data_IF_053478168025
#
_entry.id   IF_053478168025
#
_cell.length_a   1.000
_cell.length_b   1.000
_cell.length_c   1.000
_cell.angle_alpha   90.00
_cell.angle_beta   90.00
_cell.angle_gamma   90.00
#
_symmetry.space_group_name_H-M   'P 1'
#
loop_
_entity.id
_entity.type
_entity.pdbx_description
1 polymer ?
#
# COMPACT_ATOMS: atom_id res chain seq x y z
N UNK A 1 -2.33 -9.07 9.32
CA UNK A 1 -2.67 -7.81 8.95
C UNK A 1 -1.54 -6.80 10.21
N UNK A 2 -0.88 -5.86 8.99
CA UNK A 2 -0.29 -4.64 9.52
C UNK A 2 -1.33 -3.48 10.12
N UNK A 3 -1.19 -3.15 11.16
CA UNK A 3 -2.33 -2.02 12.15
C UNK A 3 -1.47 -0.77 11.90
N UNK A 4 -1.45 0.32 11.37
CA UNK A 4 -0.98 1.48 11.69
C UNK A 4 -1.77 2.61 12.33
N UNK A 5 -1.27 2.93 13.23
CA UNK A 5 -2.12 4.14 13.45
C UNK A 5 -1.85 5.98 13.19
N UNK A 6 -2.92 6.75 12.98
CA UNK A 6 -2.07 7.89 12.02
C UNK A 6 -2.97 9.39 13.04
N UNK A 7 -2.44 10.44 12.88
CA UNK A 7 -3.18 11.32 12.99
C UNK A 7 -4.17 12.07 11.97
N UNK A 8 -5.41 12.93 12.86
CA UNK A 8 -6.31 12.63 11.63
C UNK A 8 -6.37 13.51 10.92
N UNK A 9 -5.60 14.26 11.27
CA UNK A 9 -5.18 15.75 9.57
C UNK A 9 -4.45 14.73 8.92
N UNK A 10 -3.10 14.10 9.38
CA UNK A 10 -1.97 13.26 8.35
C UNK A 10 -3.13 12.47 7.74
N UNK A 11 -3.61 11.78 7.96
CA UNK A 11 -4.68 10.45 7.14
C UNK A 11 -5.35 11.24 6.28
N UNK A 12 -6.15 12.28 6.56
CA UNK A 12 -6.89 12.87 5.44
C UNK A 12 -6.35 13.53 3.85
N UNK A 13 -4.70 14.03 4.40
CA UNK A 13 -3.90 14.35 3.65
C UNK A 13 -3.44 12.77 2.97
N UNK A 14 -3.26 12.03 3.40
CA UNK A 14 -2.92 10.61 2.74
C UNK A 14 -3.91 10.00 1.78
N UNK A 15 -5.45 9.84 2.61
CA UNK A 15 -6.36 9.30 2.18
C UNK A 15 -6.45 9.45 0.26
N UNK A 16 -6.22 10.69 -0.22
CA UNK A 16 -5.94 11.22 -1.62
C UNK A 16 -4.69 10.94 -2.25
N UNK A 17 -4.08 9.79 -1.69
CA UNK A 17 -2.69 8.79 -1.94
C UNK A 17 -3.25 7.26 -1.53
N UNK A 18 -4.45 7.17 -2.62
CA UNK A 18 -5.06 6.20 -2.56
C UNK A 18 -4.39 4.55 -2.13
N UNK A 19 -2.68 5.13 -2.57
CA UNK A 19 -2.10 3.43 -3.58
C UNK A 19 -1.60 2.73 -2.15
N UNK A 20 -1.16 3.36 -0.85
CA UNK A 20 -0.61 2.93 0.29
C UNK A 20 -1.58 1.95 1.39
N UNK A 21 -2.67 3.14 1.68
CA UNK A 21 -3.81 2.51 3.15
C UNK A 21 -4.93 1.71 2.49
N UNK A 22 -5.01 2.06 0.88
CA UNK A 22 -5.47 0.63 0.74
C UNK A 22 -5.28 -0.83 0.32
N UNK A 23 -4.03 -0.92 0.68
CA UNK A 23 -3.55 -2.37 0.21
C UNK A 23 -4.17 -2.56 1.23
N UNK A 24 -4.72 -4.16 0.94
CA UNK A 24 -4.68 -5.72 1.68
C UNK A 24 -3.66 -5.80 2.46
N UNK A 25 -4.10 -5.81 3.60
CA UNK A 25 -3.13 -6.14 4.96
C UNK A 25 -2.83 -5.48 5.58
N UNK A 26 -3.36 -4.28 5.48
CA UNK A 26 -2.91 -2.93 5.97
C UNK A 26 -3.99 -1.92 7.01
N UNK A 27 -4.29 -2.03 7.87
CA UNK A 27 -5.64 -1.64 8.52
C UNK A 27 -5.25 -0.22 9.25
N UNK A 28 -5.56 1.04 8.70
CA UNK A 28 -5.56 2.24 9.39
C UNK A 28 -6.64 2.53 10.56
N UNK A 29 -6.07 3.55 11.54
CA UNK A 29 -6.72 3.93 12.64
C UNK A 29 -6.62 5.34 12.99
N UNK A 30 -7.26 6.37 12.50
CA UNK A 30 -7.28 7.70 12.92
C UNK A 30 -7.37 8.08 14.37
N UNK A 31 -6.78 9.36 15.10
CA UNK A 31 -6.60 9.50 16.14
C UNK A 31 -6.68 11.13 16.40
N UNK A 32 -7.54 11.88 17.07
CA UNK A 32 -7.64 13.54 17.05
C UNK A 32 -5.82 13.83 17.97
N UNK A 33 -6.01 13.18 18.90
CA UNK A 33 -4.53 13.73 19.59
C UNK A 33 -3.72 12.78 20.18
N UNK A 34 -2.09 12.91 20.66
CA UNK A 34 -1.45 11.86 21.56
C UNK A 34 -1.94 10.86 22.17
N UNK A 35 -2.50 11.49 23.10
CA UNK A 35 -3.43 10.30 24.15
C UNK A 35 -4.45 9.44 24.07
N UNK A 36 -4.57 9.50 22.53
CA UNK A 36 -5.74 8.79 22.02
C UNK A 36 -4.62 8.06 21.36
N UNK A 37 -3.91 7.90 20.63
CA UNK A 37 -2.93 7.57 19.85
C UNK A 37 -2.14 6.01 20.90
N UNK A 38 -2.21 6.89 22.28
CA UNK A 38 -1.66 5.99 23.08
C UNK A 38 -2.37 4.89 23.38
N UNK A 39 -3.58 5.40 23.90
CA UNK A 39 -5.08 4.56 24.17
C UNK A 39 -5.47 3.33 23.31
N UNK A 40 -5.23 3.85 21.81
CA UNK A 40 -5.69 3.28 20.89
C UNK A 40 -4.45 1.75 20.78
N UNK A 41 -3.22 2.31 20.70
CA UNK A 41 -2.25 1.25 20.86
C UNK A 41 -2.12 0.43 21.78
N UNK A 42 -2.63 0.57 23.67
CA UNK A 42 -2.75 -0.26 24.10
C UNK A 42 -3.57 -1.33 23.44
N UNK A 43 -4.57 -0.92 23.01
CA UNK A 43 -5.76 -2.18 22.71
C UNK A 43 -5.15 -2.64 21.65
N UNK A 44 -4.89 -2.18 20.30
CA UNK A 44 -4.75 -2.94 19.12
C UNK A 44 -3.58 -3.39 18.71
N UNK A 45 -2.10 -2.81 19.64
CA UNK A 45 -0.51 -3.45 19.32
C UNK A 45 -0.07 -2.51 17.75
N UNK A 46 -0.44 -1.57 17.47
CA UNK A 46 -0.24 -0.84 16.09
C UNK A 46 1.48 -1.53 15.88
N UNK A 47 1.36 -1.81 14.43
CA UNK A 47 3.08 -2.07 14.14
C UNK A 47 3.58 -0.71 13.56
N UNK A 48 2.96 0.26 13.16
CA UNK A 48 3.50 2.13 13.17
C UNK A 48 2.84 2.83 13.42
N UNK A 49 3.08 4.13 14.31
CA UNK A 49 2.49 5.31 14.85
C UNK A 49 2.84 6.21 13.59
N UNK A 50 1.76 7.06 13.48
CA UNK A 50 2.63 8.32 12.48
C UNK A 50 1.88 9.32 13.23
N UNK A 51 2.09 10.55 13.77
CA UNK A 51 1.73 11.45 14.44
C UNK A 51 2.46 13.00 14.32
N UNK A 52 2.17 14.05 14.61
CA UNK A 52 2.17 15.08 14.88
C UNK A 52 3.19 15.04 15.93
N UNK A 53 4.39 16.24 16.19
CA UNK A 53 5.31 16.79 17.26
C UNK A 53 3.84 17.42 18.25
N UNK A 54 3.58 18.30 17.63
CA UNK A 54 2.54 19.34 18.56
C UNK A 54 0.86 18.96 18.05
N UNK A 55 0.32 17.93 18.76
CA UNK A 55 -1.11 17.67 19.11
C UNK A 55 -1.83 18.06 20.42
N UNK A 56 -3.10 18.49 20.01
CA UNK A 56 -3.82 18.27 21.19
C UNK A 56 -3.22 17.71 22.44
N UNK A 57 -3.29 17.96 24.07
CA UNK A 57 -2.62 17.45 25.26
C UNK A 57 -1.71 16.60 24.68
N UNK A 58 -1.21 15.30 25.26
CA UNK A 58 0.33 15.09 25.26
C UNK A 58 1.00 15.52 24.06
N UNK A 59 2.68 15.66 23.86
CA UNK A 59 3.25 16.29 23.07
C UNK A 59 3.74 15.14 22.14
N UNK A 60 4.34 14.67 21.21
CA UNK A 60 4.75 13.57 20.64
C UNK A 60 5.61 13.29 21.04
N UNK A 61 7.16 13.74 22.01
CA UNK A 61 7.94 13.20 22.71
C UNK A 61 7.59 12.72 23.73
N UNK A 62 6.74 13.28 24.59
CA UNK A 62 5.85 12.68 25.80
C UNK A 62 5.40 10.98 25.51
N UNK A 63 4.62 11.10 23.67
CA UNK A 63 3.82 9.91 23.26
C UNK A 63 5.40 8.62 23.15
N UNK A 64 6.21 9.10 22.53
CA UNK A 64 7.18 8.51 22.32
C UNK A 64 7.70 7.87 23.58
N UNK A 65 8.42 8.54 24.65
CA UNK A 65 9.06 8.42 26.01
C UNK A 65 7.64 7.00 26.67
N UNK A 66 6.50 7.38 26.99
CA UNK A 66 5.65 6.81 27.28
C UNK A 66 6.07 5.06 26.63
N UNK A 67 5.48 5.38 25.59
CA UNK A 67 5.52 4.01 24.38
C UNK A 67 6.98 3.27 24.61
N UNK A 68 8.18 3.82 24.94
CA UNK A 68 9.28 3.32 24.64
C UNK A 68 9.39 3.06 26.02
N UNK A 69 9.07 3.28 27.46
CA UNK A 69 9.24 3.09 28.45
C UNK A 69 8.40 1.58 28.93
N UNK A 70 6.92 1.55 28.08
CA UNK A 70 6.42 0.40 28.46
C UNK A 70 6.95 -0.92 27.60
N UNK A 71 7.49 -2.10 28.58
CA UNK A 71 8.04 -3.12 27.62
C UNK A 71 7.20 -3.99 26.71
N UNK A 72 5.39 -3.83 26.70
CA UNK A 72 4.11 -4.02 26.12
C UNK A 72 4.22 -3.36 24.65
N UNK A 73 4.57 -2.06 24.60
CA UNK A 73 4.55 -0.94 23.80
C UNK A 73 5.21 -1.01 22.98
N UNK A 74 6.80 -0.65 23.10
CA UNK A 74 7.94 -0.54 22.72
C UNK A 74 8.53 -0.75 20.98
N UNK A 75 7.58 -1.85 20.96
CA UNK A 75 8.35 -2.62 19.65
C UNK A 75 7.64 -1.39 18.27
N UNK A 76 6.87 -0.62 18.83
CA UNK A 76 6.08 -0.05 17.34
C UNK A 76 6.68 0.95 17.06
N UNK A 77 6.82 0.94 15.25
CA UNK A 77 7.53 1.90 15.00
C UNK A 77 7.04 3.08 14.97
N UNK A 78 7.50 4.18 14.93
CA UNK A 78 7.10 5.86 15.37
C UNK A 78 7.45 7.00 14.47
N UNK A 79 7.03 7.21 13.48
CA UNK A 79 6.86 8.71 12.81
C UNK A 79 6.63 10.08 13.31
N UNK A 80 7.53 10.60 13.27
CA UNK A 80 6.58 12.28 13.88
C UNK A 80 7.33 13.01 13.52
N UNK A 81 5.81 13.88 12.52
CA UNK A 81 5.98 15.19 11.98
C UNK A 81 6.30 16.05 12.54
N UNK A 82 7.04 17.01 12.12
CA UNK A 82 7.04 18.67 12.61
C UNK A 82 7.79 19.46 11.99
N UNK A 83 7.77 20.84 12.09
CA UNK A 83 8.14 22.06 11.28
C UNK A 83 9.62 21.99 11.86
N UNK A 84 10.31 22.10 10.30
CA UNK A 84 11.65 22.24 10.40
C UNK A 84 12.29 23.13 11.40
N UNK A 85 12.52 22.99 12.62
CA UNK A 85 13.58 23.91 13.18
C UNK A 85 14.31 23.09 14.21
N UNK A 86 15.17 24.15 14.63
CA UNK A 86 16.90 23.27 15.47
C UNK A 86 15.91 22.68 16.81
N UNK A 87 15.24 23.39 17.60
CA UNK A 87 13.92 23.21 18.70
C UNK A 87 13.71 22.06 18.29
N UNK A 88 13.17 21.71 17.27
CA UNK A 88 11.98 20.39 17.06
C UNK A 88 12.43 19.49 16.62
N UNK A 89 13.78 19.28 15.86
CA UNK A 89 14.74 18.66 15.36
C UNK A 89 15.37 18.04 16.81
N UNK A 90 15.66 18.87 17.49
CA UNK A 90 16.37 17.95 18.92
C UNK A 90 15.73 17.54 19.48
N UNK A 91 14.22 18.11 19.60
CA UNK A 91 13.40 16.97 20.47
C UNK A 91 12.69 16.01 20.09
N UNK A 92 12.75 15.53 18.64
CA UNK A 92 12.62 14.72 17.50
C UNK A 92 13.86 13.51 18.06
N UNK A 93 14.77 14.49 17.78
CA UNK A 93 16.26 13.07 17.62
C UNK A 93 16.45 12.46 19.12
N UNK A 94 15.62 13.16 20.80
CA UNK A 94 16.02 12.73 21.72
C UNK A 94 14.56 12.02 22.32
N UNK A 95 13.53 11.71 21.54
CA UNK A 95 12.29 11.01 22.23
C UNK A 95 12.34 9.81 21.62
N UNK A 96 13.19 9.25 20.69
CA UNK A 96 13.23 7.86 20.52
C UNK A 96 11.96 7.31 19.24
N UNK A 97 11.65 8.33 18.62
CA UNK A 97 11.08 8.12 17.12
C UNK A 97 12.26 7.31 16.28
N UNK A 98 11.36 6.50 14.89
CA UNK A 98 11.92 5.61 14.55
C UNK A 98 12.51 6.97 13.05
N UNK A 99 11.50 7.33 12.90
CA UNK A 99 12.19 8.78 11.81
C UNK A 99 11.20 10.00 12.16
N UNK A 100 11.22 11.01 11.81
CA UNK A 100 10.81 12.08 11.00
C UNK A 100 10.67 12.80 9.79
N UNK A 101 9.88 13.47 9.99
CA UNK A 101 9.57 14.25 8.54
C UNK A 101 9.31 15.66 8.70
N UNK A 102 9.57 16.34 8.03
CA UNK A 102 9.60 17.78 7.78
C UNK A 102 7.82 18.20 7.10
N UNK A 103 7.39 19.53 8.35
CA UNK A 103 6.26 19.83 7.62
C UNK A 103 6.28 21.48 6.96
N UNK A 104 6.15 21.23 5.59
CA UNK A 104 4.93 20.62 4.87
C UNK A 104 5.13 18.96 4.61
N UNK A 105 4.33 18.23 4.77
CA UNK A 105 4.79 16.58 4.87
C UNK A 105 4.89 16.00 3.47
N UNK A 106 5.72 16.05 2.51
CA UNK A 106 6.33 15.18 1.75
C UNK A 106 5.44 13.98 1.72
N UNK A 107 4.69 13.77 1.03
CA UNK A 107 3.70 12.39 1.09
C UNK A 107 4.80 10.83 0.40
N UNK A 108 5.21 11.10 -0.70
CA UNK A 108 6.33 10.21 -0.96
C UNK A 108 7.11 9.95 -0.13
N UNK A 109 7.85 10.60 0.54
CA UNK A 109 8.97 10.51 1.20
C UNK A 109 8.48 9.89 2.79
N UNK A 110 7.10 10.39 3.17
CA UNK A 110 6.46 9.53 4.69
C UNK A 110 5.93 8.06 4.48
N UNK A 111 5.66 7.95 3.10
CA UNK A 111 5.27 6.68 2.60
C UNK A 111 6.36 5.96 2.42
N UNK A 112 7.68 6.70 1.22
CA UNK A 112 8.96 5.32 1.95
C UNK A 112 9.04 4.72 3.26
N UNK A 113 9.48 6.31 4.25
CA UNK A 113 9.73 5.69 5.48
C UNK A 113 8.73 4.23 6.56
N UNK A 114 7.39 5.00 6.20
CA UNK A 114 6.39 3.87 6.27
C UNK A 114 6.32 2.68 5.79
N UNK A 115 6.86 2.37 4.57
CA UNK A 115 7.30 1.04 3.64
C UNK A 115 8.43 0.62 4.25
N UNK A 116 9.34 1.24 4.84
CA UNK A 116 10.72 0.47 5.47
C UNK A 116 10.33 -0.03 6.74
N UNK A 117 9.82 0.69 7.49
CA UNK A 117 9.41 0.74 9.18
C UNK A 117 8.41 -0.92 8.96
N UNK A 118 7.19 -0.50 8.12
CA UNK A 118 6.64 -1.57 8.26
C UNK A 118 7.40 -2.98 7.39
N UNK A 119 8.55 -3.08 7.05
CA UNK A 119 9.25 -4.02 6.00
C UNK A 119 8.37 -4.58 5.23
N UNK A 120 7.45 -3.54 4.36
CA UNK A 120 7.00 -3.83 3.09
C UNK A 120 7.15 -3.35 2.26
N UNK A 121 7.65 -4.40 1.11
CA UNK A 121 8.14 -4.13 0.14
C UNK A 121 7.48 -3.05 -0.78
N UNK A 122 8.63 -2.15 -1.40
CA UNK A 122 7.81 -0.89 -2.23
C UNK A 122 7.64 -1.40 -3.52
N UNK A 123 6.25 -1.41 -3.90
CA UNK A 123 5.60 -1.72 -5.72
C UNK A 123 6.93 -0.65 -6.27
N UNK A 124 7.84 -1.67 -6.97
CA UNK A 124 8.40 -0.92 -8.52
C UNK A 124 7.90 -0.73 -9.28
N UNK A 125 6.93 -0.56 -9.30
CA UNK A 125 5.73 -0.23 -10.45
C UNK A 125 4.62 0.12 -10.35
N UNK A 126 3.94 1.53 -11.20
CA UNK A 126 3.33 1.86 -10.80
C UNK A 126 2.26 0.65 -11.77
N UNK A 127 0.81 0.73 -11.15
CA UNK A 127 -0.28 -0.07 -11.43
C UNK A 127 -1.47 1.05 -11.98
N UNK A 128 -1.77 0.86 -12.97
CA UNK A 128 -3.23 1.63 -13.81
C UNK A 128 -4.28 0.59 -13.88
N UNK A 129 -5.11 1.26 -13.43
CA UNK A 129 -7.03 0.78 -13.68
C UNK A 129 -7.26 0.32 -15.09
N UNK A 130 -7.41 -0.87 -15.04
CA UNK A 130 -7.76 -1.18 -16.62
C UNK A 130 -8.65 -2.30 -16.52
N UNK A 131 -10.17 -2.14 -17.36
CA UNK A 131 -11.04 -3.14 -16.74
C UNK A 131 -11.97 -3.86 -18.16
N UNK A 132 -10.61 -4.35 -18.36
CA UNK A 132 -11.08 -5.45 -19.90
C UNK A 132 -11.19 -6.80 -19.65
N UNK A 133 -11.67 -7.46 -20.29
CA UNK A 133 -12.16 -9.13 -20.48
C UNK A 133 -10.98 -9.78 -20.45
N UNK A 134 -10.92 -11.06 -20.06
CA UNK A 134 -9.69 -11.89 -19.51
C UNK A 134 -10.38 -13.40 -19.77
N UNK A 135 -9.07 -14.05 -21.06
CA UNK A 135 -9.26 -15.46 -20.92
C UNK A 135 -7.81 -15.98 -20.38
N UNK A 136 -8.17 -16.90 -19.41
CA UNK A 136 -7.07 -17.77 -19.02
C UNK A 136 -7.49 -19.18 -18.92
N UNK A 137 -6.06 -19.85 -18.90
CA UNK A 137 -6.48 -21.40 -18.45
C UNK A 137 -5.30 -21.69 -17.10
N UNK A 138 -5.67 -22.63 -16.57
CA UNK A 138 -4.85 -22.79 -15.28
C UNK A 138 -5.23 -24.46 -15.20
N UNK A 139 -4.60 -24.86 -14.58
CA UNK A 139 -4.33 -27.13 -14.91
C UNK A 139 -5.11 -27.17 -16.02
N UNK A 140 -4.92 -26.74 -17.18
CA UNK A 140 -5.52 -27.39 -18.36
C UNK A 140 -6.91 -26.42 -18.30
N UNK A 141 -7.21 -26.08 -17.19
CA UNK A 141 -8.82 -25.76 -17.42
C UNK A 141 -8.60 -24.77 -17.98
N UNK A 142 -10.01 -23.71 -18.78
CA UNK A 142 -10.10 -22.56 -19.32
C UNK A 142 -10.82 -21.99 -18.63
N UNK A 143 -10.46 -20.79 -18.23
CA UNK A 143 -11.78 -20.03 -16.75
C UNK A 143 -11.52 -18.28 -18.38
N UNK A 144 -12.55 -17.51 -17.45
CA UNK A 144 -12.90 -16.09 -17.80
C UNK A 144 -12.53 -14.84 -16.81
N UNK A 145 -12.72 -13.83 -17.21
CA UNK A 145 -12.64 -12.79 -16.25
C UNK A 145 -12.46 -11.92 -16.29
N UNK A 146 -12.08 -10.99 -15.43
CA UNK A 146 -11.64 -9.10 -15.86
C UNK A 146 -10.38 -9.10 -15.04
N UNK A 147 -9.52 -7.99 -15.55
CA UNK A 147 -8.54 -7.46 -15.34
C UNK A 147 -9.39 -6.12 -14.36
N UNK A 148 -8.44 -5.61 -13.33
CA UNK A 148 -9.03 -4.38 -12.37
C UNK A 148 -7.83 -3.66 -12.76
N UNK A 149 -6.21 -3.61 -12.58
CA UNK A 149 -5.15 -3.33 -12.71
C UNK A 149 -4.33 -4.01 -13.52
N UNK A 150 -3.41 -3.19 -13.86
CA UNK A 150 -2.06 -3.53 -14.99
C UNK A 150 -1.01 -2.76 -14.37
N UNK A 151 0.20 -3.83 -14.40
CA UNK A 151 1.52 -3.23 -14.25
C UNK A 151 2.46 -4.22 -15.47
N UNK A 152 4.09 -3.57 -15.29
CA UNK A 152 5.12 -4.05 -15.65
C UNK A 152 4.87 -5.68 -15.76
N UNK A 153 4.77 -6.12 -14.24
CA UNK A 153 5.09 -6.89 -13.39
C UNK A 153 4.34 -8.31 -13.43
N UNK A 154 3.17 -7.53 -13.32
CA UNK A 154 1.47 -8.88 -13.18
C UNK A 154 0.10 -7.56 -13.00
N UNK A 155 -0.83 -8.57 -13.29
CA UNK A 155 -2.24 -8.29 -12.94
C UNK A 155 -3.00 -7.99 -11.47
N UNK A 156 -4.27 -7.57 -11.24
CA UNK A 156 -5.04 -7.64 -10.24
C UNK A 156 -6.41 -8.09 -10.99
N UNK A 157 -6.75 -9.48 -11.39
CA UNK A 157 -7.98 -9.92 -11.84
C UNK A 157 -8.92 -10.53 -10.91
N UNK A 158 -9.94 -10.24 -11.72
CA UNK A 158 -11.42 -11.19 -10.98
C UNK A 158 -12.18 -11.99 -11.98
N UNK A 159 -12.26 -13.10 -11.24
CA UNK A 159 -12.48 -14.37 -11.88
C UNK A 159 -13.42 -15.35 -10.79
N UNK A 160 -14.70 -16.09 -11.18
CA UNK A 160 -15.26 -16.97 -10.36
C UNK A 160 -14.51 -18.46 -10.53
N UNK A 161 -13.44 -18.93 -10.94
CA UNK A 161 -12.35 -19.56 -11.03
C UNK A 161 -12.03 -19.41 -10.04
N UNK A 162 -11.94 -21.22 -9.05
CA UNK A 162 -11.33 -21.12 -7.92
C UNK A 162 -9.50 -21.27 -8.22
N UNK A 163 -8.53 -20.21 -7.81
CA UNK A 163 -7.49 -20.20 -8.31
C UNK A 163 -6.71 -20.35 -6.55
N UNK A 164 -5.53 -21.40 -6.45
CA UNK A 164 -4.81 -20.85 -5.63
C UNK A 164 -2.93 -20.16 -5.87
N UNK A 165 -2.85 -19.78 -4.33
CA UNK A 165 -1.32 -18.81 -4.26
C UNK A 165 -0.62 -20.45 -5.16
N UNK A 166 0.54 -19.93 -6.02
CA UNK A 166 1.09 -20.70 -6.59
C UNK A 166 1.33 -21.51 -8.20
N UNK A 167 -0.72 -21.45 -8.03
CA UNK A 167 -0.93 -21.92 -9.32
C UNK A 167 -0.28 -21.12 -10.45
N UNK A 168 0.31 -21.93 -11.65
CA UNK A 168 0.55 -21.59 -13.19
C UNK A 168 -0.42 -20.81 -14.02
N UNK A 169 -0.65 -19.87 -14.48
CA UNK A 169 -1.74 -19.73 -15.46
C UNK A 169 -1.43 -18.71 -16.60
N UNK A 170 -2.24 -19.06 -17.59
CA UNK A 170 -2.02 -18.67 -18.94
C UNK A 170 -2.93 -17.68 -19.16
N UNK A 171 -2.62 -16.43 -19.73
CA UNK A 171 -3.47 -15.64 -19.58
C UNK A 171 -3.70 -14.48 -21.13
N UNK A 172 -4.93 -14.30 -21.58
CA UNK A 172 -4.46 -13.37 -22.83
C UNK A 172 -5.82 -12.62 -22.19
N UNK A 173 -5.47 -10.93 -23.40
CA UNK A 173 -6.46 -9.68 -23.25
C UNK A 173 -6.14 -9.27 -24.41
N UNK A 174 -7.32 -8.62 -24.45
CA UNK A 174 -6.71 -7.13 -25.85
C UNK A 174 -6.32 -6.04 -25.02
N UNK A 175 -5.90 -5.66 -24.95
CA UNK A 175 -5.12 -4.05 -25.05
C UNK A 175 -5.12 -3.15 -25.96
N UNK A 176 -5.96 -2.07 -25.53
CA UNK A 176 -6.22 -0.81 -26.24
C UNK A 176 -4.79 -0.17 -26.83
N UNK A 177 -5.59 -0.12 -28.27
CA UNK A 177 -4.23 0.25 -29.28
C UNK A 177 -2.83 -0.38 -29.49
N UNK A 178 -3.03 -1.86 -29.06
CA UNK A 178 -1.50 -2.46 -29.04
C UNK A 178 -2.08 -4.11 -29.91
N UNK A 179 -3.55 -4.58 -29.51
CA UNK A 179 -4.11 -5.52 -30.34
C UNK A 179 -4.16 -7.04 -28.37
N UNK A 180 -3.85 -8.27 -29.28
CA UNK A 180 -4.21 -9.22 -28.13
C UNK A 180 -2.90 -9.24 -27.60
N UNK A 181 -2.71 -9.22 -26.15
CA UNK A 181 -1.40 -9.91 -25.36
C UNK A 181 -1.90 -11.33 -24.79
N UNK A 182 -0.63 -11.84 -24.61
CA UNK A 182 -0.33 -13.53 -23.94
C UNK A 182 0.85 -13.02 -23.21
N UNK A 183 0.50 -14.23 -22.18
CA UNK A 183 1.61 -13.81 -21.10
C UNK A 183 1.15 -15.39 -20.34
N UNK A 184 1.98 -15.44 -19.80
CA UNK A 184 1.81 -16.74 -18.41
C UNK A 184 2.69 -16.27 -17.13
N UNK A 185 1.84 -16.43 -16.39
CA UNK A 185 2.16 -15.67 -14.60
C UNK A 185 1.74 -17.01 -13.81
N UNK A 186 2.09 -15.96 -11.99
CA UNK A 186 1.70 -16.95 -11.34
C UNK A 186 0.74 -16.53 -10.23
N UNK A 187 -0.15 -16.97 -9.59
CA UNK A 187 -0.44 -16.62 -8.42
C UNK A 187 -0.29 -16.45 -7.21
N UNK A 188 -0.10 -15.24 -7.01
CA UNK A 188 1.04 -14.32 -5.83
C UNK A 188 0.40 -14.46 -4.70
N UNK A 189 -1.37 -14.07 -4.80
CA UNK A 189 -2.10 -13.54 -3.72
C UNK A 189 -3.32 -13.67 -4.03
N UNK A 190 -4.76 -14.09 -2.95
CA UNK A 190 -5.55 -14.29 -2.70
C UNK A 190 -6.28 -13.26 -2.07
N UNK A 191 -7.33 -12.46 -3.16
CA UNK A 191 -8.04 -11.17 -2.10
C UNK A 191 -9.60 -11.04 -2.22
N UNK A 192 -10.18 -11.30 -1.29
CA UNK A 192 -11.39 -11.48 -0.62
C UNK A 192 -11.89 -9.98 -0.19
N UNK A 193 -13.07 -9.57 -1.68
CA UNK A 193 -13.69 -8.17 -0.68
C UNK A 193 -15.12 -7.86 -0.71
N UNK A 194 -15.55 -8.01 0.64
CA UNK A 194 -16.98 -8.19 1.09
C UNK A 194 -17.74 -6.95 -0.19
N UNK A 195 -18.40 -6.81 -0.76
CA UNK A 195 -19.36 -5.60 -1.53
C UNK A 195 -20.41 -5.64 -0.84
N UNK A 196 -21.27 -4.87 -1.15
CA UNK A 196 -22.74 -4.89 -0.40
C UNK A 196 -23.81 -6.41 -0.15
N UNK A 197 -23.46 -6.90 -0.84
CA UNK A 197 -24.18 -8.49 -1.18
C UNK A 197 -23.54 -9.78 -1.66
N UNK A 198 -22.17 -9.71 -1.62
CA UNK A 198 -21.24 -10.68 -2.25
C UNK A 198 -20.23 -10.58 -1.91
N UNK A 199 -18.98 -11.71 -1.46
CA UNK A 199 -17.78 -11.79 -1.60
C UNK A 199 -17.00 -11.85 -2.94
N UNK A 200 -16.92 -10.98 -3.24
CA UNK A 200 -15.36 -11.51 -4.66
C UNK A 200 -14.39 -11.69 -4.37
N UNK A 201 -13.54 -12.79 -5.01
CA UNK A 201 -12.50 -13.01 -5.09
C UNK A 201 -11.55 -12.46 -6.19
N UNK A 202 -10.49 -11.71 -5.74
CA UNK A 202 -9.26 -11.01 -6.70
C UNK A 202 -8.03 -11.91 -6.26
N UNK A 203 -7.43 -12.15 -7.98
CA UNK A 203 -6.03 -12.46 -7.58
C UNK A 203 -5.53 -11.65 -7.88
N UNK A 204 -3.97 -11.83 -7.04
CA UNK A 204 -2.80 -10.84 -7.66
C UNK A 204 -1.69 -12.13 -8.46
N UNK A 205 -1.69 -11.71 -9.84
CA UNK A 205 -0.96 -12.51 -10.56
C UNK A 205 1.05 -11.46 -10.94
N UNK A 206 1.58 -12.60 -11.13
CA UNK A 206 2.89 -12.24 -11.09
C UNK A 206 3.21 -12.86 -12.65
N UNK A 207 3.79 -12.09 -13.65
CA UNK A 207 3.90 -12.67 -14.96
C UNK A 207 5.57 -13.40 -14.78
N UNK A 208 5.38 -14.29 -15.28
CA UNK A 208 6.63 -15.18 -15.36
C UNK A 208 7.10 -15.50 -16.28
N UNK A 209 6.59 -15.28 -17.67
CA UNK A 209 6.35 -15.13 -19.30
C UNK A 209 5.88 -14.43 -19.96
N UNK A 210 6.61 -13.54 -20.66
CA UNK A 210 5.71 -12.45 -21.65
C UNK A 210 7.20 -12.28 -22.63
N UNK A 211 6.27 -12.57 -23.74
CA UNK A 211 7.25 -12.02 -25.09
C UNK A 211 7.99 -10.64 -25.38
N UNK A 212 8.28 -10.34 -25.49
CA UNK A 212 8.98 -8.92 -25.96
C UNK A 212 8.46 -7.67 -26.28
N UNK A 213 7.31 -8.24 -27.40
CA UNK A 213 6.60 -7.43 -28.30
C UNK A 213 5.41 -7.48 -27.01
N UNK A 214 4.98 -8.14 -26.65
CA UNK A 214 3.84 -8.14 -25.69
C UNK A 214 4.25 -7.04 -24.20
N UNK A 215 5.49 -6.79 -23.94
CA UNK A 215 5.85 -6.75 -22.60
C UNK A 215 6.43 -4.93 -23.24
N UNK A 216 6.64 -4.84 -23.98
CA UNK A 216 6.70 -3.68 -25.04
C UNK A 216 5.65 -2.95 -25.33
N UNK A 217 4.36 -3.16 -25.22
CA UNK A 217 2.78 -2.85 -25.77
C UNK A 217 2.32 -2.52 -24.02
N UNK A 218 2.53 -3.75 -23.16
CA UNK A 218 2.22 -3.35 -21.84
C UNK A 218 2.83 -2.04 -21.24
N UNK A 219 4.20 -1.97 -21.77
CA UNK A 219 4.88 -0.43 -21.02
C UNK A 219 4.53 1.12 -21.92
N UNK A 220 4.08 0.59 -23.05
CA UNK A 220 3.74 1.87 -23.87
C UNK A 220 2.24 1.90 -23.50
N UNK A 221 1.38 1.43 -23.35
CA UNK A 221 -0.12 1.80 -22.28
C UNK A 221 0.40 2.09 -21.19
N UNK A 222 1.06 1.82 -20.51
CA UNK A 222 1.58 2.46 -19.15
C UNK A 222 1.85 3.69 -19.06
N UNK A 223 2.55 4.00 -20.19
CA UNK A 223 3.09 5.75 -20.33
C UNK A 223 2.20 6.46 -20.69
N UNK A 224 1.09 5.95 -21.56
CA UNK A 224 0.11 6.74 -22.39
C UNK A 224 -0.68 6.92 -21.18
N UNK A 225 -1.28 6.14 -20.23
CA UNK A 225 -2.31 6.53 -19.32
C UNK A 225 -1.41 7.38 -18.23
N UNK A 226 -1.95 8.30 -17.37
CA UNK A 226 -1.53 9.01 -16.58
C UNK A 226 -2.01 8.40 -15.15
N UNK A 227 -0.92 7.96 -14.76
CA UNK A 227 -0.79 6.99 -13.19
C UNK A 227 -1.26 8.19 -12.48
N UNK A 228 -2.08 8.03 -11.39
CA UNK A 228 -1.97 8.93 -10.05
C UNK A 228 -1.04 9.39 -10.00
N UNK A 229 -0.94 10.89 -9.74
CA UNK A 229 0.12 11.57 -9.89
C UNK A 229 1.47 11.36 -9.35
N UNK A 230 2.84 10.42 -9.91
CA UNK A 230 3.83 10.43 -9.57
C UNK A 230 4.64 11.74 -9.85
N UNK A 231 4.46 13.03 -8.59
CA UNK A 231 5.23 13.65 -8.98
C UNK A 231 6.63 13.99 -9.29
N UNK A 232 7.02 14.03 -10.55
CA UNK A 232 8.74 13.85 -10.89
C UNK A 232 9.40 14.36 -10.25
N UNK A 233 10.39 13.40 -9.27
CA UNK A 233 11.61 13.71 -9.05
C UNK A 233 12.68 14.19 -9.97
#
# INVERSE_FOLDING_TARGET
MKKVILAEDLKTSLEKEQSFFSRTGIRTIGATSNDEILAVHKTEKANLIITNLDMPGMSGENLCSLIRADHALRSVSIIIVCHETAANLQRCSQCGANAFISSPVNTAVLLQEAHQLLHITQRKTCRIPLKVRLEGRAMGKPFTGSIENISTAGLLIHTDAVLFEGDDIQCSFDLQDSGRIYLSAEVVRTVEIQDSSSLKKYYGVRFTDIGDADASDIEAFMKTKPGPHLSRC
#
